data_IF_068161636888
#
_entry.id   IF_068161636888
#
_cell.length_a   1.000
_cell.length_b   1.000
_cell.length_c   1.000
_cell.angle_alpha   90.00
_cell.angle_beta   90.00
_cell.angle_gamma   90.00
#
_symmetry.space_group_name_H-M   'P 1'
#
loop_
_entity.id
_entity.type
_entity.pdbx_description
1 polymer ?
#
# COMPACT_ATOMS: atom_id res chain seq x y z
N UNK A 1 10.89 11.79 -10.48
CA UNK A 1 10.27 13.32 -9.79
C UNK A 1 9.61 13.34 -8.90
N UNK A 2 10.65 13.57 -7.61
CA UNK A 2 10.42 14.04 -6.38
C UNK A 2 11.74 14.18 -5.68
N UNK A 3 12.50 14.71 -6.09
CA UNK A 3 13.49 15.00 -5.35
C UNK A 3 13.86 16.36 -4.53
N UNK A 4 12.42 16.85 -3.98
CA UNK A 4 12.92 17.72 -3.31
C UNK A 4 11.71 17.46 -2.03
N UNK A 5 11.82 17.68 -1.05
CA UNK A 5 10.90 17.52 -0.09
C UNK A 5 9.53 18.57 -0.30
N UNK A 6 8.66 18.10 -0.10
CA UNK A 6 7.49 18.71 0.07
C UNK A 6 7.46 19.96 1.27
N UNK A 7 7.90 19.34 2.51
CA UNK A 7 7.35 20.13 3.35
C UNK A 7 8.52 21.56 3.96
N UNK A 8 9.88 20.98 3.45
CA UNK A 8 10.77 22.23 3.51
C UNK A 8 11.71 22.54 2.12
N UNK A 9 11.43 21.77 0.83
CA UNK A 9 11.89 22.35 -0.37
C UNK A 9 13.50 21.36 -0.24
N UNK A 10 13.94 20.62 0.35
CA UNK A 10 15.37 20.59 0.58
C UNK A 10 15.56 19.35 -0.35
N UNK A 11 16.55 19.14 -1.08
CA UNK A 11 16.88 18.24 -1.84
C UNK A 11 17.60 16.71 -1.27
N UNK A 12 17.79 16.57 0.08
CA UNK A 12 18.74 15.45 0.79
C UNK A 12 17.46 14.88 0.81
N UNK A 13 16.90 14.03 0.02
CA UNK A 13 15.88 12.44 0.88
C UNK A 13 16.72 11.27 0.81
N UNK A 14 16.43 10.66 1.70
CA UNK A 14 17.13 9.10 1.45
C UNK A 14 15.91 8.42 2.31
N UNK A 15 16.33 6.96 1.38
CA UNK A 15 15.75 5.94 1.06
C UNK A 15 15.37 5.20 2.64
N UNK A 16 14.79 4.40 2.64
CA UNK A 16 14.85 3.55 4.27
C UNK A 16 13.97 2.63 4.15
N UNK A 17 13.71 2.32 5.50
CA UNK A 17 12.64 1.12 5.68
C UNK A 17 11.87 1.74 7.40
N UNK A 18 10.76 1.29 7.57
CA UNK A 18 10.14 1.46 8.63
C UNK A 18 9.84 -0.26 9.68
N UNK A 19 10.96 0.04 10.31
CA UNK A 19 11.36 -1.26 11.28
C UNK A 19 10.39 -1.51 12.75
N UNK A 20 9.67 -2.90 12.93
CA UNK A 20 9.08 -3.19 13.50
C UNK A 20 9.28 -4.67 13.35
N UNK A 21 8.65 -5.07 14.99
CA UNK A 21 8.73 -6.60 15.13
C UNK A 21 8.28 -7.18 14.64
N UNK A 22 6.89 -6.94 14.39
CA UNK A 22 5.84 -7.24 12.94
C UNK A 22 5.68 -6.64 12.03
N UNK A 23 5.62 -6.94 10.49
CA UNK A 23 5.63 -5.59 9.35
C UNK A 23 4.41 -4.86 9.34
N UNK A 24 5.18 -3.54 9.21
CA UNK A 24 4.09 -2.31 9.14
C UNK A 24 3.82 -2.12 7.38
N UNK A 25 2.80 -2.68 7.80
CA UNK A 25 2.06 -2.75 6.38
C UNK A 25 0.66 -1.82 6.51
N UNK A 26 0.70 -1.50 5.14
CA UNK A 26 -1.45 -0.55 4.94
C UNK A 26 -2.24 -1.73 4.88
N UNK A 27 -3.10 -1.95 5.98
CA UNK A 27 -4.55 -2.53 5.57
C UNK A 27 -5.65 -1.52 4.83
N UNK A 28 -6.42 -2.04 4.01
CA UNK A 28 -7.40 -0.72 3.50
C UNK A 28 -8.67 -2.03 4.30
N UNK A 29 -9.82 -1.12 5.20
CA UNK A 29 -10.40 -1.38 5.77
C UNK A 29 -11.65 -2.71 4.98
N UNK A 30 -11.40 -2.12 3.38
CA UNK A 30 -12.92 -2.96 2.76
C UNK A 30 -12.14 -4.19 1.71
N UNK A 31 -11.05 -4.12 1.94
CA UNK A 31 -9.83 -4.98 1.45
C UNK A 31 -10.52 -6.77 1.49
N UNK A 32 -10.48 -6.85 0.00
CA UNK A 32 -11.54 -8.57 -0.15
C UNK A 32 -10.33 -9.40 0.26
N UNK A 33 -10.70 -10.70 0.74
CA UNK A 33 -9.82 -11.52 0.91
C UNK A 33 -9.55 -12.56 -0.38
N UNK A 34 -8.36 -11.84 -1.12
CA UNK A 34 -7.82 -13.06 -2.20
C UNK A 34 -7.55 -14.11 -1.57
N UNK A 35 -7.93 -14.94 -1.77
CA UNK A 35 -7.18 -16.56 -1.68
C UNK A 35 -5.43 -16.77 -1.48
N UNK A 36 -5.11 -16.00 -2.38
CA UNK A 36 -3.63 -15.88 -2.93
C UNK A 36 -3.30 -14.62 -2.63
N UNK A 37 -3.25 -13.78 -2.18
CA UNK A 37 -2.96 -12.56 -1.83
C UNK A 37 -3.15 -11.72 -0.54
N UNK A 38 -2.01 -11.49 0.55
CA UNK A 38 -2.21 -10.76 1.32
C UNK A 38 -2.80 -9.62 1.20
N UNK A 39 -4.22 -9.48 2.35
CA UNK A 39 -4.46 -7.79 1.82
C UNK A 39 -3.76 -6.69 2.60
N UNK A 40 -2.76 -6.79 2.66
CA UNK A 40 -1.38 -6.07 3.11
C UNK A 40 -0.82 -5.30 2.33
N UNK A 41 -1.03 -3.91 2.10
CA UNK A 41 -0.44 -3.13 0.84
C UNK A 41 1.17 -2.78 1.34
N UNK A 42 2.21 -3.15 0.63
CA UNK A 42 3.06 -2.46 0.82
C UNK A 42 3.47 -0.91 0.58
N UNK A 43 4.54 -0.66 1.69
CA UNK A 43 5.15 0.62 1.98
C UNK A 43 6.72 0.39 1.90
N UNK A 44 7.18 1.95 1.11
CA UNK A 44 8.34 2.33 1.25
C UNK A 44 8.43 3.58 2.09
N UNK A 45 9.51 3.65 2.47
CA UNK A 45 9.75 5.20 3.38
C UNK A 45 11.11 5.72 3.09
N UNK A 46 10.69 7.22 2.93
CA UNK A 46 11.81 8.24 2.24
C UNK A 46 11.95 9.25 4.04
N UNK A 47 13.05 9.63 3.82
CA UNK A 47 13.38 10.60 4.90
C UNK A 47 13.85 11.72 4.50
N UNK A 48 13.85 12.99 4.89
CA UNK A 48 14.62 14.26 4.24
C UNK A 48 15.80 14.73 5.74
N UNK A 49 16.48 14.54 5.33
CA UNK A 49 17.80 14.46 5.96
C UNK A 49 17.91 16.42 6.22
N UNK A 50 17.38 17.08 5.98
CA UNK A 50 17.12 18.46 6.84
C UNK A 50 16.23 18.62 7.53
N UNK A 51 15.19 18.18 7.31
CA UNK A 51 13.83 18.59 7.94
C UNK A 51 13.33 17.34 9.22
N UNK A 52 13.43 16.19 8.87
CA UNK A 52 13.31 15.04 9.79
C UNK A 52 12.08 14.21 8.84
N UNK A 53 11.46 14.94 7.76
CA UNK A 53 9.86 14.27 7.26
C UNK A 53 10.11 12.99 7.02
N UNK A 54 9.06 11.92 7.50
CA UNK A 54 9.26 10.71 6.82
C UNK A 54 7.81 10.49 5.71
N UNK A 55 8.33 10.49 4.67
CA UNK A 55 7.12 10.13 3.49
C UNK A 55 7.00 8.36 3.43
N UNK A 56 5.66 8.22 3.34
CA UNK A 56 5.41 6.72 3.19
C UNK A 56 4.75 6.22 1.99
N UNK A 57 4.91 6.06 0.81
CA UNK A 57 4.42 4.95 0.13
C UNK A 57 3.79 4.02 -0.54
N UNK A 58 2.72 3.04 -0.33
CA UNK A 58 2.02 2.67 -0.93
C UNK A 58 1.82 1.86 -2.03
N UNK A 59 1.79 0.68 -2.54
CA UNK A 59 1.51 0.22 -3.87
C UNK A 59 0.39 0.23 -4.22
N UNK A 60 0.27 1.69 -4.76
CA UNK A 60 -0.96 2.24 -5.29
C UNK A 60 -2.49 0.94 -6.63
N UNK A 61 -1.43 -0.15 -7.06
CA UNK A 61 -1.95 -0.71 -8.04
C UNK A 61 -2.30 -2.09 -7.15
N UNK A 62 -1.59 -2.47 -5.99
CA UNK A 62 -2.25 -3.56 -5.28
C UNK A 62 -3.20 -2.61 -4.50
N UNK A 63 -3.30 -1.99 -3.62
CA UNK A 63 -4.55 -1.23 -3.33
C UNK A 63 -5.65 -1.25 -3.94
N UNK A 64 -5.58 -0.93 -5.48
CA UNK A 64 -6.74 -1.00 -6.15
C UNK A 64 -7.78 -2.30 -5.92
N UNK A 65 -6.24 -3.68 -6.65
CA UNK A 65 -6.72 -4.86 -7.18
C UNK A 65 -7.71 -5.57 -5.36
N UNK A 66 -7.16 -4.86 -4.40
CA UNK A 66 -7.76 -5.36 -2.98
C UNK A 66 -9.01 -4.47 -2.93
N UNK A 67 -9.28 -3.08 -3.57
CA UNK A 67 -10.74 -2.69 -3.21
C UNK A 67 -11.62 -2.58 -4.45
N UNK A 68 -11.52 -2.69 -5.45
CA UNK A 68 -11.77 -2.98 -6.91
C UNK A 68 -13.00 -3.98 -6.91
N UNK A 69 -14.27 -3.74 -6.92
CA UNK A 69 -15.40 -4.71 -7.63
C UNK A 69 -15.05 -6.06 -8.66
N UNK A 70 -15.09 -6.96 -8.25
CA UNK A 70 -14.84 -8.34 -9.60
C UNK A 70 -15.14 -7.83 -10.80
N UNK A 71 -14.45 -7.75 -11.50
CA UNK A 71 -14.61 -8.00 -13.40
C UNK A 71 -15.73 -8.49 -13.72
N UNK A 72 -16.95 -8.48 -14.27
CA UNK A 72 -18.16 -8.95 -14.50
C UNK A 72 -17.98 -10.13 -14.82
N UNK A 73 -16.69 -10.47 -15.46
CA UNK A 73 -16.46 -12.06 -16.26
C UNK A 73 -16.23 -12.87 -15.28
N UNK A 74 -16.11 -12.61 -13.33
CA UNK A 74 -16.16 -13.39 -12.92
C UNK A 74 -16.69 -13.46 -11.66
N UNK A 75 -17.99 -12.95 -11.85
CA UNK A 75 -19.16 -13.06 -11.28
C UNK A 75 -19.79 -14.20 -10.92
N UNK A 76 -19.64 -15.34 -11.72
CA UNK A 76 -20.25 -16.08 -11.89
C UNK A 76 -19.35 -17.30 -11.15
N UNK A 77 -17.92 -16.93 -10.32
CA UNK A 77 -17.49 -17.80 -9.45
C UNK A 77 -17.29 -17.00 -8.01
N UNK A 78 -17.78 -15.62 -8.10
CA UNK A 78 -17.85 -15.11 -6.79
C UNK A 78 -18.85 -15.69 -5.62
N UNK A 79 -20.49 -15.68 -6.67
CA UNK A 79 -21.72 -16.56 -6.11
C UNK A 79 -21.13 -17.50 -5.22
N UNK A 80 -20.62 -18.83 -5.69
CA UNK A 80 -20.11 -20.25 -5.49
C UNK A 80 -19.49 -19.65 -3.72
N UNK A 81 -19.04 -18.86 -3.38
CA UNK A 81 -18.24 -18.87 -2.37
C UNK A 81 -19.38 -18.26 -0.96
N UNK A 82 -20.40 -18.23 -1.16
CA UNK A 82 -21.39 -17.84 0.17
C UNK A 82 -22.14 -18.58 0.78
N UNK A 83 -22.20 -19.68 0.13
CA UNK A 83 -23.53 -20.75 0.71
C UNK A 83 -22.79 -22.43 1.05
N UNK A 84 -21.93 -22.45 2.31
CA UNK A 84 -21.62 -23.22 3.18
C UNK A 84 -21.87 -23.04 4.58
#
# INVERSE_FOLDING_TARGET
MADTCYRCGGEMLSAGALFSAVRTSFRPQDSKFLTLATGDVMTKATMCRNCGVIEIVGDVSKLRRLTSDPEPSTERFAAIAVNE
#
